data_IF_796316668676
#
_entry.id   IF_796316668676
#
_cell.length_a   1.000
_cell.length_b   1.000
_cell.length_c   1.000
_cell.angle_alpha   90.00
_cell.angle_beta   90.00
_cell.angle_gamma   90.00
#
_symmetry.space_group_name_H-M   'P 1'
#
loop_
_entity.id
_entity.type
_entity.pdbx_description
1 polymer ?
#
# COMPACT_ATOMS: atom_id res chain seq x y z
N UNK A 1 3.71 -13.50 46.77
CA UNK A 1 2.69 -13.25 46.62
C UNK A 1 2.62 -11.96 45.35
N UNK A 2 1.92 -12.15 43.94
CA UNK A 2 2.06 -11.41 42.92
C UNK A 2 0.87 -9.81 43.54
N UNK A 3 0.94 -8.94 43.05
CA UNK A 3 0.56 -7.67 42.94
C UNK A 3 -0.23 -7.79 41.91
N UNK A 4 -2.31 -7.69 42.66
CA UNK A 4 -2.76 -7.81 41.56
C UNK A 4 -2.69 -6.46 40.66
N UNK A 5 -3.03 -6.81 39.24
CA UNK A 5 -3.12 -5.72 38.07
C UNK A 5 -4.04 -4.89 38.32
N UNK A 6 -3.70 -3.72 38.64
CA UNK A 6 -4.53 -2.14 38.60
C UNK A 6 -5.44 -2.09 37.22
N UNK A 7 -6.88 -2.22 37.88
CA UNK A 7 -7.99 -2.75 36.72
C UNK A 7 -8.45 -0.62 36.90
N UNK A 8 -8.91 -0.38 35.61
CA UNK A 8 -8.61 0.95 35.18
C UNK A 8 -10.52 1.47 35.71
N UNK A 9 -10.87 1.88 36.25
CA UNK A 9 -12.52 1.84 36.70
C UNK A 9 -13.43 1.49 35.42
N UNK A 10 -13.33 1.96 34.11
CA UNK A 10 -13.94 1.07 32.76
C UNK A 10 -13.50 -0.17 32.17
N UNK A 11 -12.96 -1.20 33.27
CA UNK A 11 -12.73 -2.14 32.63
C UNK A 11 -11.89 -2.80 31.58
N UNK A 12 -10.76 -1.64 30.82
CA UNK A 12 -10.39 -1.69 29.66
C UNK A 12 -8.56 -2.44 30.66
N UNK A 13 -8.57 -3.34 30.13
CA UNK A 13 -7.30 -4.12 30.59
C UNK A 13 -6.39 -3.07 29.22
N UNK A 14 -4.83 -2.29 29.59
CA UNK A 14 -4.45 -1.92 28.79
C UNK A 14 -3.68 -3.09 28.09
N UNK A 15 -3.91 -3.47 27.07
CA UNK A 15 -3.28 -4.45 26.11
C UNK A 15 -1.97 -4.43 26.06
N UNK A 16 -1.00 -5.49 26.72
CA UNK A 16 0.72 -5.05 27.03
C UNK A 16 1.32 -4.94 25.54
N UNK A 17 2.33 -4.14 25.08
CA UNK A 17 2.70 -3.52 24.14
C UNK A 17 3.48 -5.09 23.31
N UNK A 18 2.48 -4.92 21.69
CA UNK A 18 3.04 -5.99 20.88
C UNK A 18 4.70 -5.76 20.67
N UNK A 19 5.57 -6.77 21.13
CA UNK A 19 6.79 -6.95 20.79
C UNK A 19 7.09 -8.05 20.02
N UNK A 20 8.36 -7.64 18.81
CA UNK A 20 8.52 -8.70 18.04
C UNK A 20 9.54 -10.04 18.52
N UNK A 21 9.17 -11.13 18.58
CA UNK A 21 9.43 -12.45 19.18
C UNK A 21 10.73 -12.84 19.13
N UNK A 22 11.30 -11.79 17.72
CA UNK A 22 13.03 -13.03 17.76
C UNK A 22 13.56 -11.52 18.17
N UNK A 23 13.42 -10.41 18.55
CA UNK A 23 14.48 -9.41 18.97
C UNK A 23 13.82 -8.77 19.92
N UNK A 24 12.83 -8.68 20.64
CA UNK A 24 11.94 -7.81 21.55
C UNK A 24 11.88 -6.44 21.38
N UNK A 25 11.99 -5.77 20.20
CA UNK A 25 11.96 -4.57 19.70
C UNK A 25 10.30 -4.21 19.37
N UNK A 26 9.72 -2.96 19.86
CA UNK A 26 8.51 -2.59 19.54
C UNK A 26 7.80 -3.17 18.23
N UNK A 27 7.01 -3.98 18.39
CA UNK A 27 5.94 -4.29 16.97
C UNK A 27 4.64 -3.58 17.15
N UNK A 28 4.59 -2.35 16.50
CA UNK A 28 3.01 -1.59 16.72
C UNK A 28 2.20 -2.02 15.96
N UNK A 29 1.47 -2.73 15.61
CA UNK A 29 0.35 -3.36 15.25
C UNK A 29 -0.74 -2.18 15.28
N UNK A 30 -1.42 -1.74 14.02
CA UNK A 30 -2.43 -0.63 14.21
C UNK A 30 -3.46 -1.35 13.27
N UNK A 31 -4.62 -1.36 13.96
CA UNK A 31 -6.38 -1.50 12.93
C UNK A 31 -6.15 -2.34 12.34
N UNK A 32 -6.88 -2.66 11.28
CA UNK A 32 -6.95 -4.10 11.13
C UNK A 32 -5.56 -4.67 10.66
N UNK A 33 -4.12 -4.39 10.94
CA UNK A 33 -2.84 -5.21 10.06
C UNK A 33 -3.03 -6.62 11.06
N UNK A 34 -2.95 -7.67 9.63
CA UNK A 34 -2.37 -8.52 9.65
C UNK A 34 -0.81 -9.08 10.18
N UNK A 35 0.00 -8.32 9.13
CA UNK A 35 1.54 -8.60 9.87
C UNK A 35 1.97 -7.33 9.62
N UNK A 36 3.33 -7.17 10.30
CA UNK A 36 4.11 -6.32 10.15
C UNK A 36 5.73 -6.56 10.33
N UNK A 37 6.16 -6.23 9.24
CA UNK A 37 8.27 -6.05 9.16
C UNK A 37 8.74 -5.33 10.18
N UNK A 38 9.30 -5.90 11.54
CA UNK A 38 10.07 -5.43 12.15
C UNK A 38 10.74 -4.93 11.78
N UNK A 39 11.47 -3.22 11.99
CA UNK A 39 12.40 -2.48 11.31
C UNK A 39 13.78 -2.51 12.30
N UNK A 40 14.01 -3.70 13.23
CA UNK A 40 15.41 -3.98 13.79
C UNK A 40 15.48 -5.37 13.17
N UNK A 41 15.14 -5.95 12.84
CA UNK A 41 15.86 -7.43 12.72
C UNK A 41 14.94 -7.99 11.26
N UNK A 42 14.40 -7.28 10.76
CA UNK A 42 13.30 -7.70 9.16
C UNK A 42 12.45 -9.21 9.45
N UNK A 43 12.05 -9.44 10.36
CA UNK A 43 11.33 -11.12 10.94
C UNK A 43 9.87 -10.36 10.27
N UNK A 44 9.06 -11.04 10.19
CA UNK A 44 7.77 -10.62 9.62
C UNK A 44 7.20 -11.60 10.74
N UNK A 45 6.33 -10.46 11.98
CA UNK A 45 5.78 -10.45 12.79
C UNK A 45 4.10 -10.93 12.01
N UNK A 46 3.32 -11.80 12.72
CA UNK A 46 1.86 -11.81 12.16
C UNK A 46 0.91 -11.90 13.57
N UNK A 47 -0.26 -11.26 13.55
CA UNK A 47 -0.69 -10.96 14.52
C UNK A 47 -1.93 -12.10 14.44
N UNK A 48 -2.28 -13.15 15.69
CA UNK A 48 -3.03 -14.35 15.33
C UNK A 48 -3.92 -14.13 16.87
N UNK A 49 -4.87 -13.16 16.53
CA UNK A 49 -5.94 -12.50 17.52
C UNK A 49 -5.25 -11.53 19.00
N UNK A 50 -4.97 -12.23 20.15
CA UNK A 50 -4.23 -11.27 21.00
C UNK A 50 -2.83 -11.84 20.61
N UNK A 51 -2.51 -12.64 20.32
CA UNK A 51 -0.79 -13.37 20.25
C UNK A 51 -0.02 -12.95 18.69
N UNK A 52 1.14 -12.96 18.96
CA UNK A 52 2.18 -12.66 17.32
C UNK A 52 2.63 -13.93 17.42
N UNK A 53 2.89 -14.44 16.41
CA UNK A 53 3.93 -15.43 15.72
C UNK A 53 5.41 -14.80 14.39
N UNK A 54 5.71 -15.39 14.50
CA UNK A 54 7.24 -15.23 13.35
C UNK A 54 6.61 -16.16 12.19
N UNK A 55 7.00 -15.66 11.16
CA UNK A 55 6.01 -16.08 9.83
C UNK A 55 7.28 -16.29 8.74
N UNK A 56 8.95 -15.78 8.97
CA UNK A 56 9.82 -15.77 8.59
C UNK A 56 10.51 -14.38 8.95
N UNK A 57 11.84 -14.28 7.65
CA UNK A 57 12.37 -13.08 7.40
C UNK A 57 12.22 -12.33 6.06
N UNK A 58 11.96 -11.33 5.63
CA UNK A 58 11.79 -10.74 4.63
C UNK A 58 13.38 -10.88 3.93
N UNK A 59 13.55 -10.88 2.55
CA UNK A 59 14.62 -10.20 1.93
C UNK A 59 14.85 -8.75 1.61
N UNK A 60 16.23 -8.63 1.67
CA UNK A 60 16.24 -7.13 1.39
C UNK A 60 15.31 -6.39 0.18
N UNK A 61 14.36 -5.00 0.54
CA UNK A 61 13.80 -4.57 -0.45
C UNK A 61 15.25 -4.03 -0.93
N UNK A 62 14.81 -4.19 -2.62
CA UNK A 62 15.87 -3.76 -3.87
C UNK A 62 15.43 -1.76 -3.79
N UNK A 63 16.17 -0.98 -3.85
CA UNK A 63 15.60 0.38 -4.19
C UNK A 63 15.46 0.32 -5.52
N UNK A 64 14.55 0.92 -5.48
CA UNK A 64 13.81 0.94 -7.39
C UNK A 64 14.09 2.22 -7.51
N UNK A 65 14.29 3.41 -6.57
CA UNK A 65 14.21 4.79 -6.97
C UNK A 65 12.55 5.63 -7.06
N UNK A 66 11.89 4.75 -6.00
CA UNK A 66 10.69 5.28 -5.52
C UNK A 66 10.87 6.48 -4.29
N UNK A 67 9.92 7.61 -4.69
CA UNK A 67 10.15 9.07 -3.79
C UNK A 67 9.34 8.85 -2.67
N UNK A 68 8.32 7.07 -2.55
CA UNK A 68 7.19 7.46 -1.42
C UNK A 68 8.08 6.70 -0.24
N UNK A 69 7.69 6.88 1.07
CA UNK A 69 8.12 6.64 2.32
C UNK A 69 7.19 5.99 3.66
N UNK A 70 7.71 5.24 4.13
CA UNK A 70 6.64 5.09 5.17
C UNK A 70 5.96 6.19 5.71
N UNK A 71 5.08 6.68 6.36
CA UNK A 71 4.70 7.52 6.73
C UNK A 71 4.61 9.17 5.86
N UNK A 72 4.43 9.09 4.79
CA UNK A 72 4.20 9.69 3.59
C UNK A 72 2.32 9.95 3.87
N UNK A 73 1.61 10.94 3.96
CA UNK A 73 0.75 11.51 4.03
C UNK A 73 0.16 12.00 2.76
N UNK A 74 -1.04 12.18 2.41
CA UNK A 74 -1.65 13.00 1.25
C UNK A 74 -3.40 12.72 1.41
N UNK A 75 -4.08 13.43 0.29
CA UNK A 75 -5.35 13.33 0.19
C UNK A 75 -6.23 12.63 -1.20
N UNK A 76 -6.40 12.09 -0.89
CA UNK A 76 -7.38 11.21 -2.24
C UNK A 76 -8.90 10.94 -2.32
N UNK A 77 -9.44 11.67 -3.18
CA UNK A 77 -11.02 12.49 -2.95
C UNK A 77 -11.60 13.07 -2.04
N UNK A 78 -10.64 14.14 -1.03
CA UNK A 78 -10.78 15.11 -0.35
C UNK A 78 -10.69 14.42 1.60
N UNK A 79 -10.58 12.72 1.50
CA UNK A 79 -10.08 11.89 2.23
C UNK A 79 -8.55 11.89 2.28
N UNK A 80 -7.89 11.84 3.49
CA UNK A 80 -6.34 12.01 4.17
C UNK A 80 -6.02 10.38 4.41
N UNK A 81 -5.17 10.22 4.11
CA UNK A 81 -4.09 8.80 4.25
C UNK A 81 -2.89 9.42 4.54
N UNK A 82 -2.39 7.85 5.42
CA UNK A 82 -1.17 7.36 5.39
C UNK A 82 -0.58 6.42 4.43
N UNK A 83 1.00 6.83 4.69
CA UNK A 83 1.21 5.30 3.88
C UNK A 83 2.04 4.06 5.35
N UNK A 84 1.49 3.53 5.49
CA UNK A 84 1.89 2.21 6.66
C UNK A 84 2.65 1.55 6.26
N UNK A 85 2.33 1.14 4.72
CA UNK A 85 3.52 -0.47 4.63
C UNK A 85 3.80 -0.70 3.28
N UNK A 86 4.53 -1.00 2.97
CA UNK A 86 4.91 -1.43 1.21
C UNK A 86 5.36 -2.67 1.28
N UNK A 87 4.95 -3.26 -0.45
CA UNK A 87 5.41 -4.84 -0.84
C UNK A 87 6.21 -4.27 -1.94
N UNK A 88 7.11 -4.95 -2.04
CA UNK A 88 7.75 -5.14 -3.43
C UNK A 88 7.78 -6.79 -4.13
N UNK A 89 7.09 -6.34 -5.14
CA UNK A 89 6.63 -7.60 -6.02
C UNK A 89 7.55 -7.97 -7.57
N UNK A 90 7.98 -8.75 -8.00
CA UNK A 90 9.14 -9.03 -8.99
C UNK A 90 7.76 -10.06 -9.58
N UNK A 91 8.29 -9.91 -11.42
CA UNK A 91 8.06 -10.78 -12.46
C UNK A 91 9.08 -10.77 -13.65
N UNK A 92 8.84 -11.49 -14.17
CA UNK A 92 10.00 -11.52 -15.40
C UNK A 92 10.54 -10.17 -16.00
N UNK A 93 9.68 -8.85 -16.57
CA UNK A 93 10.23 -7.97 -17.02
C UNK A 93 10.40 -6.69 -16.15
N UNK A 94 10.47 -6.68 -14.77
CA UNK A 94 10.61 -5.82 -13.41
C UNK A 94 10.32 -6.26 -12.08
N UNK A 95 10.50 -4.87 -11.23
CA UNK A 95 9.79 -4.84 -9.98
C UNK A 95 9.08 -3.84 -9.78
N UNK A 96 8.16 -3.75 -8.87
CA UNK A 96 7.20 -2.80 -8.83
C UNK A 96 6.50 -2.50 -7.27
N UNK A 97 6.44 -1.44 -6.63
CA UNK A 97 6.27 -0.97 -5.35
C UNK A 97 4.94 -1.17 -5.11
N UNK A 98 3.73 -1.73 -3.99
CA UNK A 98 2.38 -1.68 -3.95
C UNK A 98 2.79 -0.78 -2.57
N UNK A 99 2.27 0.66 -2.27
CA UNK A 99 2.59 0.84 -1.13
C UNK A 99 0.74 0.77 0.06
N UNK A 100 0.78 0.32 0.98
CA UNK A 100 -0.06 0.26 1.55
C UNK A 100 -0.74 1.52 2.64
N UNK A 101 -1.91 1.98 2.13
CA UNK A 101 -2.30 3.36 2.83
C UNK A 101 -3.57 2.36 3.74
N UNK A 102 -3.23 4.11 4.97
CA UNK A 102 -4.89 3.74 5.78
C UNK A 102 -5.15 5.37 5.43
N UNK A 103 -6.67 5.42 5.40
CA UNK A 103 -7.92 6.63 5.45
C UNK A 103 -7.77 6.87 6.68
N UNK A 104 -8.17 8.12 6.45
CA UNK A 104 -8.53 8.57 7.67
C UNK A 104 -10.53 8.44 8.06
N UNK A 105 -10.94 7.81 7.08
CA UNK A 105 -12.07 6.96 7.37
C UNK A 105 -12.29 5.94 7.62
N UNK A 106 -11.08 5.23 8.28
CA UNK A 106 -10.95 3.75 8.15
C UNK A 106 -10.95 2.64 7.54
N UNK A 107 -10.96 3.29 5.96
CA UNK A 107 -10.56 2.21 4.86
C UNK A 107 -9.43 2.21 4.56
N UNK A 108 -9.34 1.64 3.54
CA UNK A 108 -7.53 1.28 3.29
C UNK A 108 -7.64 1.24 1.91
N UNK A 109 -6.25 0.65 1.17
CA UNK A 109 -5.94 1.10 -0.01
C UNK A 109 -4.63 1.03 -0.31
N UNK A 110 -4.36 0.97 -1.79
CA UNK A 110 -3.11 0.74 -2.00
C UNK A 110 -2.29 2.14 -3.23
N UNK A 111 -1.33 2.52 -3.03
CA UNK A 111 -0.78 3.48 -4.17
C UNK A 111 -0.04 2.09 -4.70
N UNK A 112 -0.45 2.28 -6.34
CA UNK A 112 0.50 1.47 -7.03
C UNK A 112 1.71 2.33 -7.34
N UNK A 113 2.96 1.77 -7.53
CA UNK A 113 3.97 2.50 -8.16
C UNK A 113 4.86 1.82 -8.74
N UNK A 114 4.50 2.11 -10.10
CA UNK A 114 5.06 1.16 -11.16
C UNK A 114 5.76 1.93 -12.58
N UNK A 115 7.16 1.85 -12.31
CA UNK A 115 8.15 2.81 -13.18
C UNK A 115 7.72 4.28 -13.20
N UNK A 116 7.91 4.67 -11.98
CA UNK A 116 6.92 6.33 -11.92
C UNK A 116 6.12 6.67 -12.72
N UNK A 117 4.85 5.65 -12.94
CA UNK A 117 3.69 6.09 -12.72
C UNK A 117 3.15 5.41 -11.49
N UNK A 118 1.98 6.64 -11.04
CA UNK A 118 1.35 6.04 -9.88
C UNK A 118 -0.37 5.97 -9.48
N UNK A 119 -0.76 5.14 -9.27
CA UNK A 119 -2.37 4.91 -9.15
C UNK A 119 -2.63 4.98 -7.69
N UNK A 120 -3.68 5.32 -7.16
CA UNK A 120 -4.58 4.76 -5.79
C UNK A 120 -5.72 3.70 -6.17
N UNK A 121 -5.98 3.01 -5.51
CA UNK A 121 -7.13 2.34 -5.45
C UNK A 121 -7.43 1.58 -4.50
N UNK A 122 -8.66 1.39 -4.27
CA UNK A 122 -9.51 0.63 -2.63
C UNK A 122 -10.16 0.05 -3.23
N UNK A 123 -10.21 -1.39 -2.47
CA UNK A 123 -10.96 -2.58 -2.65
C UNK A 123 -12.21 -2.30 -2.97
N UNK A 124 -13.36 -2.95 -3.15
CA UNK A 124 -14.60 -2.94 -3.68
C UNK A 124 -15.24 -4.28 -3.08
N UNK A 125 -16.52 -4.61 -2.92
CA UNK A 125 -17.08 -5.47 -2.75
C UNK A 125 -17.23 -6.62 -3.57
N UNK A 126 -16.36 -7.74 -3.55
CA UNK A 126 -16.07 -8.60 -4.29
C UNK A 126 -17.57 -8.86 -5.22
N UNK A 127 -18.71 -9.30 -4.66
CA UNK A 127 -20.30 -8.73 -5.31
C UNK A 127 -20.32 -8.16 -6.51
N UNK A 128 -19.71 -6.93 -6.98
CA UNK A 128 -19.33 -6.69 -7.80
C UNK A 128 -19.01 -7.49 -9.17
N UNK A 129 -17.96 -7.85 -8.91
CA UNK A 129 -17.26 -8.67 -10.31
C UNK A 129 -17.76 -10.15 -10.30
N UNK A 130 -18.30 -11.11 -9.20
CA UNK A 130 -18.89 -12.31 -8.82
C UNK A 130 -19.36 -13.15 -9.86
N UNK A 131 -18.81 -14.30 -11.15
CA UNK A 131 -19.43 -14.43 -12.00
C UNK A 131 -19.65 -13.12 -13.25
N UNK A 132 -19.20 -12.58 -12.90
CA UNK A 132 -19.22 -11.04 -14.24
C UNK A 132 -18.05 -10.66 -14.91
N UNK A 133 -17.27 -11.57 -14.33
CA UNK A 133 -15.10 -11.62 -15.11
C UNK A 133 -15.19 -12.52 -15.31
N UNK A 134 -14.14 -12.94 -16.38
CA UNK A 134 -13.88 -14.19 -16.53
C UNK A 134 -12.63 -14.54 -15.62
N UNK A 135 -12.66 -15.97 -15.26
CA UNK A 135 -11.67 -16.99 -14.93
C UNK A 135 -10.21 -15.95 -15.20
N UNK A 136 -9.16 -16.13 -14.40
CA UNK A 136 -7.93 -15.49 -14.69
C UNK A 136 -7.11 -15.72 -15.61
N UNK A 137 -7.26 -17.39 -16.46
CA UNK A 137 -6.58 -17.93 -17.44
C UNK A 137 -7.60 -17.69 -18.86
N UNK A 138 -8.83 -16.98 -18.68
CA UNK A 138 -9.05 -16.87 -19.65
C UNK A 138 -9.18 -15.08 -19.98
N UNK A 139 -8.68 -14.25 -18.91
CA UNK A 139 -8.63 -12.52 -19.50
C UNK A 139 -7.02 -12.73 -20.24
N UNK A 140 -7.18 -11.56 -21.33
CA UNK A 140 -6.59 -11.47 -22.49
C UNK A 140 -6.38 -9.83 -22.80
N UNK A 141 -5.18 -9.39 -22.60
CA UNK A 141 -4.42 -8.33 -22.79
C UNK A 141 -5.87 -7.35 -24.20
N UNK A 142 -6.53 -6.28 -24.05
CA UNK A 142 -7.07 -5.85 -24.76
C UNK A 142 -8.46 -6.36 -24.69
N UNK A 143 -8.87 -7.19 -24.18
CA UNK A 143 -10.00 -7.67 -23.58
C UNK A 143 -10.98 -6.51 -22.78
N UNK A 144 -12.40 -6.32 -23.04
CA UNK A 144 -12.95 -5.20 -22.39
C UNK A 144 -13.96 -5.54 -21.21
N UNK A 145 -13.95 -4.94 -20.58
CA UNK A 145 -14.98 -5.50 -19.05
C UNK A 145 -15.81 -4.09 -18.71
N UNK A 146 -16.72 -4.42 -17.90
CA UNK A 146 -17.56 -3.83 -16.95
C UNK A 146 -17.19 -4.11 -16.26
N UNK A 147 -16.85 -3.07 -15.17
CA UNK A 147 -16.87 -3.13 -13.33
C UNK A 147 -16.88 -1.98 -12.80
N UNK A 148 -18.01 -2.34 -11.94
CA UNK A 148 -18.46 -0.87 -10.81
C UNK A 148 -19.45 -0.08 -12.13
N UNK A 149 -19.81 -0.63 -13.19
CA UNK A 149 -20.28 0.45 -13.87
C UNK A 149 -19.27 1.16 -14.98
N UNK A 150 -17.90 0.89 -14.89
CA UNK A 150 -17.06 1.72 -15.47
C UNK A 150 -16.61 0.47 -16.54
N UNK A 151 -16.56 1.13 -17.89
CA UNK A 151 -16.16 0.37 -18.99
C UNK A 151 -14.58 0.38 -19.12
N UNK A 152 -13.43 -0.69 -19.16
CA UNK A 152 -12.38 -0.55 -18.67
C UNK A 152 -11.24 -1.90 -19.59
N UNK A 153 -10.40 -1.31 -20.27
CA UNK A 153 -9.87 -2.85 -20.68
C UNK A 153 -8.75 -2.97 -20.15
N UNK A 154 -8.22 -4.26 -20.13
CA UNK A 154 -7.51 -5.13 -20.09
C UNK A 154 -5.89 -4.84 -20.42
N UNK A 155 -4.75 -4.13 -19.49
CA UNK A 155 -3.54 -3.79 -19.90
C UNK A 155 -2.78 -4.61 -19.41
N UNK A 156 -3.05 -5.52 -18.40
CA UNK A 156 -1.88 -6.08 -18.08
C UNK A 156 -2.49 -7.79 -17.39
N UNK A 157 -1.54 -8.68 -17.66
CA UNK A 157 -2.15 -9.74 -16.66
C UNK A 157 -1.03 -11.19 -16.39
N UNK A 158 -0.43 -10.79 -15.13
CA UNK A 158 0.78 -11.56 -14.03
C UNK A 158 0.58 -12.36 -12.99
N UNK A 159 1.48 -13.21 -13.06
CA UNK A 159 1.93 -13.53 -11.74
C UNK A 159 2.85 -12.70 -11.39
N UNK A 160 2.80 -12.55 -10.01
CA UNK A 160 4.18 -11.12 -9.02
C UNK A 160 4.29 -12.13 -8.20
N UNK A 161 5.76 -12.44 -7.74
CA UNK A 161 6.68 -13.32 -6.55
C UNK A 161 6.67 -11.77 -5.48
N UNK A 162 6.14 -12.63 -4.84
CA UNK A 162 6.48 -11.64 -3.21
C UNK A 162 7.97 -11.62 -3.02
N UNK A 163 8.95 -10.15 -2.82
CA UNK A 163 9.79 -9.94 -2.90
C UNK A 163 10.60 -9.72 -1.40
N UNK A 164 9.27 -8.86 -0.83
CA UNK A 164 9.80 -7.72 0.09
C UNK A 164 8.93 -7.01 0.86
N UNK A 165 8.71 -6.65 2.24
CA UNK A 165 8.16 -5.61 2.84
C UNK A 165 8.45 -4.82 3.37
N UNK A 166 7.84 -3.70 4.14
CA UNK A 166 8.24 -3.44 4.93
C UNK A 166 6.89 -2.63 5.53
N UNK A 167 7.23 -2.36 7.16
CA UNK A 167 5.54 -1.44 7.58
C UNK A 167 4.34 -2.68 7.98
N UNK A 168 3.45 -2.08 8.05
CA UNK A 168 1.90 -3.15 8.21
C UNK A 168 1.68 -3.65 6.97
N UNK A 169 1.08 -4.80 7.07
CA UNK A 169 0.18 -5.43 5.90
C UNK A 169 -1.10 -5.48 6.05
N UNK A 170 -2.16 -5.80 5.45
CA UNK A 170 -3.19 -6.41 5.58
C UNK A 170 -3.57 -7.86 5.51
N UNK A 171 -2.45 -8.73 5.59
CA UNK A 171 -2.43 -10.31 5.17
C UNK A 171 -1.31 -10.67 5.74
N UNK A 172 -0.75 -12.06 5.51
CA UNK A 172 0.16 -12.69 6.09
C UNK A 172 1.08 -12.72 4.76
N UNK A 173 2.21 -11.74 4.58
CA UNK A 173 2.92 -11.71 3.57
C UNK A 173 4.24 -12.65 3.85
N UNK A 174 3.95 -13.60 3.48
CA UNK A 174 4.64 -15.00 3.36
C UNK A 174 5.49 -14.84 2.22
N UNK A 175 7.11 -15.73 2.65
CA UNK A 175 8.02 -15.85 1.65
C UNK A 175 7.62 -16.34 1.07
N UNK A 176 8.01 -15.84 -0.93
CA UNK A 176 7.39 -17.22 -1.76
C UNK A 176 5.96 -16.73 -2.34
N UNK A 177 5.49 -16.45 -1.76
CA UNK A 177 4.00 -15.96 -2.17
C UNK A 177 4.23 -15.42 -3.40
N UNK A 178 2.79 -15.95 -4.50
CA UNK A 178 2.74 -15.43 -6.00
C UNK A 178 1.46 -15.23 -5.81
N UNK A 179 0.90 -13.22 -5.90
CA UNK A 179 0.33 -12.85 -6.29
C UNK A 179 -0.58 -13.12 -8.03
N UNK A 180 -1.59 -13.52 -8.25
CA UNK A 180 -2.44 -13.10 -9.48
C UNK A 180 -3.11 -12.04 -9.69
N UNK A 181 -2.58 -11.12 -10.47
CA UNK A 181 -3.53 -9.50 -10.64
C UNK A 181 -3.79 -9.96 -12.43
N UNK A 182 -4.64 -8.88 -12.73
CA UNK A 182 -5.15 -8.47 -13.67
C UNK A 182 -5.08 -6.94 -13.66
N UNK A 183 -4.65 -5.65 -14.20
CA UNK A 183 -4.62 -4.63 -14.77
C UNK A 183 -5.41 -3.92 -15.48
N UNK A 184 -6.08 -3.44 -15.38
CA UNK A 184 -7.26 -2.75 -16.49
C UNK A 184 -7.36 -0.99 -16.26
N UNK A 185 -7.52 -0.72 -17.70
CA UNK A 185 -7.18 1.11 -17.31
C UNK A 185 -8.79 1.57 -18.07
N UNK A 186 -9.25 2.81 -17.77
CA UNK A 186 -10.21 3.11 -18.35
C UNK A 186 -9.75 4.74 -19.24
N UNK A 187 -10.63 5.29 -20.05
CA UNK A 187 -10.55 6.26 -21.02
C UNK A 187 -10.28 7.32 -20.38
N UNK A 188 -10.84 7.69 -19.08
CA UNK A 188 -10.20 8.45 -18.14
C UNK A 188 -9.58 8.89 -17.59
N UNK A 189 -8.49 7.51 -17.20
CA UNK A 189 -7.71 7.76 -16.14
C UNK A 189 -8.36 6.96 -15.32
N UNK A 190 -9.21 6.34 -15.31
CA UNK A 190 -9.62 5.36 -14.06
C UNK A 190 -8.30 3.73 -14.23
N UNK A 191 -8.25 3.60 -13.16
CA UNK A 191 -7.71 2.37 -13.19
C UNK A 191 -8.16 1.17 -11.93
N UNK A 192 -8.16 0.08 -12.76
CA UNK A 192 -8.48 -1.20 -12.08
C UNK A 192 -7.49 -1.88 -11.88
N UNK A 193 -7.31 -3.17 -10.74
CA UNK A 193 -6.88 -4.01 -10.38
C UNK A 193 -7.95 -4.88 -9.95
N UNK A 194 -7.90 -6.43 -10.57
CA UNK A 194 -8.41 -7.36 -10.47
C UNK A 194 -7.11 -8.41 -9.51
N UNK A 195 -8.06 -8.62 -8.01
CA UNK A 195 -7.07 -9.46 -7.33
C UNK A 195 -7.54 -11.08 -6.68
N UNK A 196 -7.07 -12.18 -7.47
CA UNK A 196 -7.42 -13.27 -8.34
C UNK A 196 -6.65 -14.11 -6.91
N UNK A 197 -5.62 -13.03 -5.57
CA UNK A 197 -5.20 -13.92 -4.93
C UNK A 197 -3.89 -15.03 -5.23
N UNK A 198 -3.56 -16.22 -4.37
CA UNK A 198 -2.39 -16.60 -4.39
C UNK A 198 -2.64 -18.13 -5.31
N UNK A 199 -3.93 -18.54 -5.29
CA UNK A 199 -3.97 -19.74 -6.53
C UNK A 199 -5.09 -18.62 -7.93
N UNK A 200 -4.34 -19.53 -8.81
CA UNK A 200 -4.95 -18.58 -10.24
C UNK A 200 -5.59 -19.44 -10.83
N UNK A 201 -6.75 -20.59 -10.49
CA UNK A 201 -7.94 -21.06 -10.41
C UNK A 201 -8.88 -20.55 -9.48
N UNK A 202 -8.45 -18.99 -8.77
CA UNK A 202 -9.27 -18.63 -7.86
C UNK A 202 -10.72 -18.33 -8.76
N UNK A 203 -11.95 -17.75 -8.65
CA UNK A 203 -13.24 -17.52 -9.48
C UNK A 203 -13.50 -16.12 -8.31
N UNK A 204 -13.24 -15.92 -7.56
CA UNK A 204 -13.54 -14.69 -6.52
C UNK A 204 -12.86 -13.39 -6.87
N UNK A 205 -12.03 -12.90 -7.61
CA UNK A 205 -10.95 -11.67 -7.46
C UNK A 205 -11.78 -10.42 -6.77
N UNK A 206 -10.84 -9.55 -5.88
CA UNK A 206 -11.39 -8.90 -5.15
C UNK A 206 -11.00 -7.76 -6.09
N UNK A 207 -11.79 -6.81 -6.36
CA UNK A 207 -11.90 -5.38 -7.26
C UNK A 207 -11.17 -4.87 -6.40
N UNK A 208 -9.83 -3.93 -7.36
CA UNK A 208 -9.57 -2.81 -6.77
C UNK A 208 -9.80 -1.66 -7.45
N UNK A 209 -10.53 -0.91 -7.73
CA UNK A 209 -10.85 0.02 -7.94
C UNK A 209 -10.77 1.71 -7.88
N UNK A 210 -9.99 2.84 -8.68
CA UNK A 210 -9.43 4.12 -8.40
C UNK A 210 -8.84 4.58 -9.32
N UNK A 211 -7.95 5.51 -9.75
CA UNK A 211 -6.98 6.16 -10.73
C UNK A 211 -5.63 6.21 -11.03
N UNK A 212 -5.15 7.18 -11.84
CA UNK A 212 -4.52 7.00 -11.96
C UNK A 212 -3.74 8.35 -11.25
N UNK A 213 -2.67 8.73 -10.65
CA UNK A 213 -2.84 9.80 -10.04
C UNK A 213 -1.39 10.70 -10.38
N UNK A 214 -0.80 12.06 -9.87
CA UNK A 214 0.27 12.53 -9.34
C UNK A 214 0.41 12.65 -8.62
N UNK A 215 1.89 12.35 -7.67
CA UNK A 215 1.78 12.67 -6.46
C UNK A 215 1.94 13.79 -5.95
N UNK A 216 1.91 15.16 -6.27
CA UNK A 216 1.64 16.37 -6.24
C UNK A 216 0.04 16.40 -6.40
N UNK A 217 -0.38 15.80 -6.97
CA UNK A 217 -2.07 16.12 -6.95
C UNK A 217 -2.85 15.95 -5.58
N UNK A 218 -2.21 14.44 -5.12
CA UNK A 218 -2.86 14.61 -3.66
C UNK A 218 -2.04 14.69 -2.91
N UNK A 219 -1.19 15.72 -2.85
CA UNK A 219 -0.28 16.37 -1.73
C UNK A 219 0.50 15.43 -1.00
N UNK A 220 1.14 14.40 -1.44
CA UNK A 220 2.11 13.27 -0.89
C UNK A 220 3.10 14.19 -0.45
N UNK A 221 3.66 13.46 0.68
CA UNK A 221 4.70 14.32 1.76
C UNK A 221 4.74 13.53 2.79
N UNK A 222 5.68 13.74 3.89
CA UNK A 222 7.21 14.02 3.17
C UNK A 222 7.63 12.62 1.68
N UNK A 223 8.25 13.02 1.09
CA UNK A 223 8.46 12.43 -0.18
C UNK A 223 10.45 12.27 0.00
N UNK A 224 11.15 10.88 -0.26
CA UNK A 224 12.58 10.58 -0.20
C UNK A 224 13.19 11.77 -1.27
N UNK A 225 14.11 12.46 -0.65
CA UNK A 225 14.87 13.74 -1.50
C UNK A 225 15.83 12.78 -2.07
N UNK A 226 16.18 12.96 -3.00
CA UNK A 226 17.32 12.46 -4.07
C UNK A 226 18.25 13.77 -4.31
N UNK A 227 19.61 13.52 -4.47
CA UNK A 227 20.38 14.55 -4.78
C UNK A 227 20.65 14.96 -6.47
N UNK A 228 20.01 16.48 -6.33
CA UNK A 228 20.13 16.88 -7.62
C UNK A 228 18.38 16.73 -7.91
N UNK A 229 17.61 16.44 -7.60
CA UNK A 229 16.35 15.61 -7.79
C UNK A 229 15.60 17.64 -7.04
N UNK A 230 15.09 18.26 -7.24
CA UNK A 230 14.26 19.47 -7.05
C UNK A 230 12.37 18.95 -7.33
N UNK A 231 11.96 18.75 -6.69
CA UNK A 231 10.75 18.46 -6.71
C UNK A 231 10.22 19.86 -6.71
N UNK A 232 9.36 20.56 -7.95
CA UNK A 232 8.82 21.74 -8.15
C UNK A 232 7.49 22.05 -7.43
N UNK A 233 6.56 21.15 -7.20
CA UNK A 233 5.49 21.03 -6.11
C UNK A 233 5.00 21.59 -5.31
N UNK A 234 5.30 22.56 -4.76
CA UNK A 234 5.15 23.59 -3.40
C UNK A 234 5.08 24.98 -3.58
N UNK A 235 4.47 26.16 -3.70
CA UNK A 235 4.60 27.48 -3.84
C UNK A 235 3.61 27.18 -1.98
N UNK A 236 4.34 27.24 -0.85
CA UNK A 236 4.17 27.55 0.38
C UNK A 236 3.22 28.97 -0.07
N UNK A 237 2.00 29.25 0.71
CA UNK A 237 1.38 30.65 0.50
C UNK A 237 2.05 31.08 1.84
N UNK A 238 2.73 32.04 1.67
CA UNK A 238 3.29 32.63 2.57
C UNK A 238 5.13 33.51 2.59
N UNK A 239 5.66 32.70 1.53
CA UNK A 239 6.55 33.69 1.20
C UNK A 239 6.64 34.41 0.26
N UNK A 240 6.97 35.66 0.65
CA UNK A 240 6.78 36.93 -0.40
C UNK A 240 8.63 37.26 -0.61
N UNK A 241 8.42 37.05 -2.14
CA UNK A 241 9.62 37.40 -2.86
C UNK A 241 10.40 38.82 -2.11
N UNK A 242 11.56 38.48 -1.64
CA UNK A 242 12.06 40.00 -1.62
C UNK A 242 11.98 41.05 -2.83
N UNK A 243 11.74 42.16 -2.76
CA UNK A 243 11.68 42.99 -4.05
C UNK A 243 12.95 43.35 -4.83
N UNK A 244 13.00 43.49 -5.63
CA UNK A 244 14.73 43.86 -6.42
C UNK A 244 15.13 44.82 -5.47
N UNK A 245 16.39 44.44 -5.37
CA UNK A 245 17.28 45.70 -4.30
C UNK A 245 17.46 47.41 -5.48
N UNK A 246 17.74 48.15 -4.71
CA UNK A 246 17.94 49.37 -5.19
C UNK A 246 19.34 49.29 -5.65
N UNK A 247 19.87 50.17 -6.68
CA UNK A 247 21.42 50.35 -6.51
C UNK A 247 22.01 51.19 -5.59
N UNK A 248 22.95 51.42 -5.13
CA UNK A 248 24.16 51.87 -3.92
C UNK A 248 25.07 53.09 -5.13
N UNK A 249 24.66 54.18 -4.46
CA UNK A 249 25.32 55.20 -5.09
C UNK A 249 26.90 55.04 -4.25
#
# INVERSE_FOLDING_TARGET
MMAPASMDPYGYQAQAPITCPQCGAPAPFRGSAVSLVCEFCDSTVVRTGVDVRLIGRVSALVDSGSPIILGSRGRHRGAPFEVVGRLQVTYSRGTWNEWFVEFADGTTGWLVDAQGQYSIVRPKDPAIVAGRVPPYAALEVNMVLSIDGIEVVVVDRRGAAYKGAEGILPFEAMPGMVFHGVDLRGFGGEFVSLDYGTDPNHQRPVPYVGEAIDLGEVGLHPLRQFEGWRFTGWQQPGQGQPGPGQPHR
#
